data_IF_385219714325
#
_entry.id   IF_385219714325
#
_cell.length_a   1.000
_cell.length_b   1.000
_cell.length_c   1.000
_cell.angle_alpha   90.00
_cell.angle_beta   90.00
_cell.angle_gamma   90.00
#
_symmetry.space_group_name_H-M   'P 1'
#
loop_
_entity.id
_entity.type
_entity.pdbx_description
1 polymer ?
2 non-polymer ?
3 water ?
#
# COMPACT_ATOMS: atom_id res chain seq x y z
N UNK A 1 45.82 25.96 7.45
CA UNK A 1 46.29 26.50 6.18
C UNK A 1 45.42 26.17 5.01
N UNK A 2 45.97 26.29 3.82
CA UNK A 2 45.14 26.11 2.62
C UNK A 2 44.81 24.66 2.32
N UNK A 3 45.68 23.74 2.74
CA UNK A 3 45.37 22.32 2.56
C UNK A 3 44.20 21.92 3.43
N UNK A 4 44.19 22.39 4.67
CA UNK A 4 43.05 22.19 5.53
C UNK A 4 41.83 22.81 4.90
N UNK A 5 41.97 23.99 4.31
CA UNK A 5 40.81 24.66 3.75
C UNK A 5 40.22 23.92 2.55
N UNK A 6 41.10 23.44 1.67
CA UNK A 6 40.62 22.64 0.55
C UNK A 6 39.88 21.42 1.04
N UNK A 7 40.33 20.83 2.12
CA UNK A 7 39.65 19.67 2.67
C UNK A 7 38.28 20.05 3.23
N UNK A 8 38.22 21.14 3.98
CA UNK A 8 36.95 21.56 4.54
C UNK A 8 35.98 21.95 3.44
N UNK A 9 36.47 22.52 2.35
CA UNK A 9 35.62 22.91 1.23
C UNK A 9 35.03 21.69 0.53
N UNK A 10 35.86 20.69 0.28
CA UNK A 10 35.34 19.46 -0.33
C UNK A 10 34.31 18.80 0.57
N UNK A 11 34.53 18.80 1.87
CA UNK A 11 33.65 18.13 2.78
C UNK A 11 32.29 18.82 2.83
N UNK A 12 32.31 20.15 2.95
CA UNK A 12 31.04 20.87 2.95
C UNK A 12 30.31 20.70 1.63
N UNK A 13 31.03 20.83 0.52
CA UNK A 13 30.37 20.63 -0.77
C UNK A 13 29.59 19.32 -0.79
N UNK A 14 30.17 18.23 -0.30
CA UNK A 14 29.51 16.96 -0.35
C UNK A 14 28.33 16.89 0.63
N UNK A 15 28.61 17.36 1.85
CA UNK A 15 27.54 17.44 2.86
C UNK A 15 26.32 18.11 2.29
N UNK A 16 26.48 19.19 1.54
CA UNK A 16 25.27 19.82 1.05
C UNK A 16 24.53 18.95 0.05
N UNK A 17 25.24 18.20 -0.77
CA UNK A 17 24.59 17.28 -1.68
C UNK A 17 23.92 16.12 -0.96
N UNK A 18 24.53 15.60 0.12
CA UNK A 18 23.87 14.57 0.89
C UNK A 18 22.57 15.09 1.49
N UNK A 19 22.58 16.34 1.95
CA UNK A 19 21.34 16.91 2.48
C UNK A 19 20.26 16.97 1.42
N UNK A 20 20.61 17.51 0.24
CA UNK A 20 19.63 17.55 -0.86
C UNK A 20 19.12 16.17 -1.23
N UNK A 21 20.00 15.17 -1.34
CA UNK A 21 19.50 13.85 -1.66
C UNK A 21 18.53 13.37 -0.60
N UNK A 22 18.90 13.49 0.66
CA UNK A 22 18.00 13.13 1.74
C UNK A 22 16.63 13.75 1.55
N UNK A 23 16.56 15.03 1.19
CA UNK A 23 15.23 15.59 1.02
C UNK A 23 14.51 15.06 -0.22
N UNK A 24 15.26 14.90 -1.32
CA UNK A 24 14.63 14.34 -2.52
C UNK A 24 14.14 12.92 -2.29
N UNK A 25 14.88 12.11 -1.55
CA UNK A 25 14.41 10.76 -1.35
C UNK A 25 13.12 10.71 -0.55
N UNK A 26 12.99 11.59 0.42
CA UNK A 26 11.75 11.65 1.17
C UNK A 26 10.59 12.06 0.28
N UNK A 27 10.82 12.94 -0.69
CA UNK A 27 9.70 13.27 -1.57
C UNK A 27 9.33 12.08 -2.43
N UNK A 28 10.34 11.38 -2.96
CA UNK A 28 10.04 10.16 -3.72
C UNK A 28 9.28 9.13 -2.89
N UNK A 29 9.61 9.03 -1.61
CA UNK A 29 8.86 8.11 -0.73
C UNK A 29 7.42 8.58 -0.56
N UNK A 30 7.23 9.87 -0.30
CA UNK A 30 5.86 10.39 -0.20
C UNK A 30 5.04 10.09 -1.45
N UNK A 31 5.62 10.27 -2.64
CA UNK A 31 4.85 9.95 -3.83
C UNK A 31 4.58 8.46 -3.92
N UNK A 32 5.58 7.63 -3.61
CA UNK A 32 5.36 6.19 -3.71
C UNK A 32 4.33 5.72 -2.70
N UNK A 33 4.33 6.35 -1.52
CA UNK A 33 3.30 6.10 -0.53
C UNK A 33 1.94 6.49 -1.07
N UNK A 34 1.85 7.67 -1.67
CA UNK A 34 0.56 8.08 -2.25
C UNK A 34 0.07 7.05 -3.26
N UNK A 35 0.96 6.63 -4.17
CA UNK A 35 0.57 5.64 -5.17
C UNK A 35 0.10 4.36 -4.50
N UNK A 36 0.78 3.94 -3.43
CA UNK A 36 0.41 2.68 -2.78
C UNK A 36 -0.93 2.80 -2.04
N UNK A 37 -1.08 3.81 -1.19
CA UNK A 37 -2.41 4.04 -0.61
C UNK A 37 -3.48 4.02 -1.68
N UNK A 38 -3.30 4.76 -2.76
CA UNK A 38 -4.34 4.83 -3.77
C UNK A 38 -4.60 3.47 -4.40
N UNK A 39 -3.55 2.72 -4.69
CA UNK A 39 -3.76 1.43 -5.31
C UNK A 39 -4.48 0.49 -4.38
N UNK A 40 -4.03 0.45 -3.12
CA UNK A 40 -4.65 -0.49 -2.18
C UNK A 40 -6.10 -0.11 -1.90
N UNK A 41 -6.35 1.16 -1.60
CA UNK A 41 -7.74 1.58 -1.44
C UNK A 41 -8.59 1.19 -2.66
N UNK A 42 -8.26 1.70 -3.84
CA UNK A 42 -9.07 1.42 -5.01
C UNK A 42 -9.29 -0.08 -5.20
N UNK A 43 -8.26 -0.88 -4.96
CA UNK A 43 -8.47 -2.33 -5.14
C UNK A 43 -9.49 -2.88 -4.15
N UNK A 44 -9.31 -2.58 -2.89
CA UNK A 44 -10.19 -3.18 -1.89
C UNK A 44 -11.58 -2.57 -1.97
N UNK A 45 -11.70 -1.31 -2.36
CA UNK A 45 -13.05 -0.78 -2.57
C UNK A 45 -13.79 -1.53 -3.66
N UNK A 46 -13.13 -1.82 -4.77
CA UNK A 46 -13.81 -2.60 -5.79
C UNK A 46 -14.21 -3.95 -5.26
N UNK A 47 -13.36 -4.58 -4.47
CA UNK A 47 -13.68 -5.89 -3.94
C UNK A 47 -14.83 -5.80 -2.95
N UNK A 48 -14.82 -4.77 -2.09
CA UNK A 48 -15.92 -4.61 -1.15
C UNK A 48 -17.23 -4.34 -1.87
N UNK A 49 -17.23 -3.38 -2.79
CA UNK A 49 -18.39 -3.14 -3.64
C UNK A 49 -18.90 -4.40 -4.35
N UNK A 50 -18.01 -5.14 -5.01
CA UNK A 50 -18.46 -6.35 -5.68
C UNK A 50 -19.15 -7.33 -4.73
N UNK A 51 -18.63 -7.46 -3.50
CA UNK A 51 -19.23 -8.36 -2.55
C UNK A 51 -20.53 -7.78 -2.01
N UNK A 52 -20.54 -6.47 -1.73
CA UNK A 52 -21.83 -5.86 -1.34
C UNK A 52 -22.91 -6.13 -2.39
N UNK A 53 -22.60 -5.95 -3.68
CA UNK A 53 -23.58 -6.22 -4.72
C UNK A 53 -23.97 -7.70 -4.80
N UNK A 54 -23.06 -8.62 -4.47
CA UNK A 54 -23.46 -10.02 -4.43
C UNK A 54 -24.43 -10.27 -3.27
N UNK A 55 -24.19 -9.65 -2.12
CA UNK A 55 -25.14 -9.80 -1.02
C UNK A 55 -26.51 -9.31 -1.43
N UNK A 56 -26.59 -8.19 -2.13
CA UNK A 56 -27.92 -7.70 -2.52
C UNK A 56 -28.56 -8.62 -3.53
N UNK A 57 -27.78 -9.10 -4.48
CA UNK A 57 -28.38 -9.98 -5.46
C UNK A 57 -28.82 -11.29 -4.83
N UNK A 58 -28.06 -11.79 -3.88
CA UNK A 58 -28.48 -13.03 -3.25
C UNK A 58 -29.75 -12.80 -2.44
N UNK A 59 -29.84 -11.66 -1.74
CA UNK A 59 -31.06 -11.32 -1.00
C UNK A 59 -32.27 -11.25 -1.92
N UNK A 60 -32.12 -10.75 -3.15
CA UNK A 60 -33.28 -10.71 -4.05
C UNK A 60 -33.56 -12.07 -4.69
N UNK A 61 -32.54 -12.90 -4.91
CA UNK A 61 -32.79 -14.27 -5.34
C UNK A 61 -33.46 -15.07 -4.24
N UNK A 62 -33.10 -14.83 -2.99
CA UNK A 62 -33.76 -15.52 -1.90
C UNK A 62 -35.24 -15.15 -1.84
N UNK A 63 -35.53 -13.85 -1.94
CA UNK A 63 -36.94 -13.45 -1.87
C UNK A 63 -37.71 -14.06 -3.02
N UNK A 64 -37.19 -13.97 -4.24
CA UNK A 64 -37.82 -14.63 -5.37
C UNK A 64 -38.05 -16.13 -5.12
N UNK A 65 -37.04 -16.84 -4.61
CA UNK A 65 -37.20 -18.27 -4.42
C UNK A 65 -38.31 -18.57 -3.43
N UNK A 66 -38.47 -17.72 -2.42
CA UNK A 66 -39.49 -17.90 -1.41
C UNK A 66 -40.86 -17.49 -1.90
N UNK A 67 -40.93 -16.56 -2.85
CA UNK A 67 -42.20 -16.21 -3.46
C UNK A 67 -42.70 -17.37 -4.29
N UNK A 68 -41.80 -18.01 -5.05
CA UNK A 68 -42.18 -19.17 -5.85
C UNK A 68 -42.51 -20.37 -4.98
N UNK A 69 -41.85 -20.54 -3.83
CA UNK A 69 -42.19 -21.64 -2.95
C UNK A 69 -43.56 -21.44 -2.28
N UNK A 70 -43.87 -20.21 -1.85
CA UNK A 70 -45.21 -19.92 -1.31
C UNK A 70 -46.26 -20.16 -2.40
N UNK A 71 -46.10 -19.49 -3.53
CA UNK A 71 -46.91 -19.77 -4.69
C UNK A 71 -46.79 -21.27 -4.96
N UNK B 8 37.76 15.10 -11.69
CA UNK B 8 37.24 13.74 -11.68
C UNK B 8 36.94 13.15 -10.29
N UNK B 9 37.83 13.39 -9.31
CA UNK B 9 37.83 12.61 -8.07
C UNK B 9 36.86 13.13 -7.01
N UNK B 10 36.59 14.45 -6.99
CA UNK B 10 35.56 14.98 -6.08
C UNK B 10 34.22 14.31 -6.33
N UNK B 11 33.77 14.29 -7.59
CA UNK B 11 32.47 13.71 -7.93
C UNK B 11 32.34 12.29 -7.40
N UNK B 12 33.34 11.44 -7.69
CA UNK B 12 33.27 10.03 -7.36
C UNK B 12 33.50 9.76 -5.87
N UNK B 13 34.22 10.65 -5.16
CA UNK B 13 34.34 10.47 -3.71
C UNK B 13 33.03 10.76 -2.98
N UNK B 14 32.40 11.89 -3.29
CA UNK B 14 31.09 12.20 -2.75
C UNK B 14 30.03 11.19 -3.20
N UNK B 15 30.05 10.83 -4.49
CA UNK B 15 29.00 9.99 -5.05
C UNK B 15 28.95 8.64 -4.35
N UNK B 16 30.05 8.25 -3.73
CA UNK B 16 30.07 6.99 -3.01
C UNK B 16 29.27 7.08 -1.71
N UNK B 17 29.43 8.19 -0.99
CA UNK B 17 28.59 8.39 0.18
C UNK B 17 27.15 8.62 -0.23
N UNK B 18 26.93 9.22 -1.40
CA UNK B 18 25.60 9.37 -1.94
C UNK B 18 24.98 8.03 -2.28
N UNK B 19 25.76 7.10 -2.83
CA UNK B 19 25.18 5.78 -3.09
C UNK B 19 24.76 5.12 -1.77
N UNK B 20 25.65 5.12 -0.78
CA UNK B 20 25.33 4.41 0.46
C UNK B 20 24.11 5.01 1.15
N UNK B 21 24.10 6.35 1.29
CA UNK B 21 22.92 7.03 1.85
C UNK B 21 21.62 6.66 1.14
N UNK B 22 21.60 6.67 -0.18
CA UNK B 22 20.38 6.33 -0.90
C UNK B 22 19.94 4.91 -0.61
N UNK B 23 20.88 3.96 -0.60
CA UNK B 23 20.49 2.59 -0.37
C UNK B 23 19.86 2.44 1.02
N UNK B 24 20.47 3.04 2.03
CA UNK B 24 19.94 2.86 3.37
C UNK B 24 18.62 3.60 3.55
N UNK B 25 18.52 4.83 3.04
CA UNK B 25 17.23 5.51 3.11
C UNK B 25 16.13 4.82 2.31
N UNK B 26 16.45 4.22 1.17
CA UNK B 26 15.45 3.47 0.44
C UNK B 26 14.99 2.27 1.24
N UNK B 27 15.87 1.67 2.04
CA UNK B 27 15.41 0.57 2.88
C UNK B 27 14.51 1.07 3.99
N UNK B 28 14.93 2.17 4.65
CA UNK B 28 14.08 2.77 5.68
C UNK B 28 12.69 3.06 5.15
N UNK B 29 12.59 3.66 3.96
CA UNK B 29 11.28 4.02 3.41
C UNK B 29 10.47 2.81 2.94
N UNK B 30 11.12 1.77 2.42
CA UNK B 30 10.46 0.58 1.99
C UNK B 30 9.79 -0.13 3.15
N UNK B 31 10.43 -0.11 4.33
CA UNK B 31 9.81 -0.66 5.52
C UNK B 31 8.58 0.13 5.89
N UNK B 32 8.71 1.47 5.89
CA UNK B 32 7.51 2.26 6.12
C UNK B 32 6.39 1.88 5.16
N UNK B 33 6.70 1.74 3.86
CA UNK B 33 5.65 1.42 2.90
C UNK B 33 5.03 0.07 3.17
N UNK B 34 5.86 -0.91 3.51
CA UNK B 34 5.37 -2.23 3.87
C UNK B 34 4.49 -2.22 5.12
N UNK B 35 4.89 -1.50 6.17
CA UNK B 35 4.03 -1.44 7.34
C UNK B 35 2.66 -0.93 6.92
N UNK B 36 2.61 0.12 6.11
CA UNK B 36 1.32 0.61 5.61
C UNK B 36 0.61 -0.43 4.77
N UNK B 37 1.32 -1.05 3.80
CA UNK B 37 0.70 -2.08 2.98
C UNK B 37 0.12 -3.20 3.83
N UNK B 38 0.86 -3.67 4.83
CA UNK B 38 0.38 -4.78 5.65
C UNK B 38 -0.79 -4.36 6.55
N UNK B 39 -0.71 -3.17 7.13
CA UNK B 39 -1.81 -2.76 8.00
C UNK B 39 -3.10 -2.60 7.23
N UNK B 40 -3.02 -1.95 6.05
CA UNK B 40 -4.24 -1.74 5.27
C UNK B 40 -4.80 -3.05 4.77
N UNK B 41 -3.94 -3.93 4.28
CA UNK B 41 -4.45 -5.19 3.76
C UNK B 41 -5.03 -6.08 4.83
N UNK B 42 -4.52 -6.02 6.05
CA UNK B 42 -5.15 -6.79 7.11
C UNK B 42 -6.51 -6.21 7.41
N UNK B 43 -6.60 -4.88 7.45
CA UNK B 43 -7.92 -4.28 7.66
C UNK B 43 -8.86 -4.66 6.54
N UNK B 44 -8.39 -4.62 5.30
CA UNK B 44 -9.35 -4.83 4.22
C UNK B 44 -9.74 -6.29 4.10
N UNK B 45 -8.83 -7.22 4.41
CA UNK B 45 -9.13 -8.63 4.29
C UNK B 45 -10.12 -9.07 5.36
N UNK B 46 -10.14 -8.38 6.50
CA UNK B 46 -11.15 -8.60 7.49
C UNK B 46 -12.52 -8.21 6.95
N UNK B 47 -12.58 -7.04 6.32
CA UNK B 47 -13.83 -6.61 5.74
C UNK B 47 -14.27 -7.55 4.63
N UNK B 48 -13.33 -8.00 3.81
CA UNK B 48 -13.67 -8.96 2.78
C UNK B 48 -14.16 -10.27 3.39
N UNK B 49 -13.58 -10.66 4.52
CA UNK B 49 -13.97 -11.95 5.11
C UNK B 49 -15.36 -11.87 5.71
N UNK B 50 -15.65 -10.78 6.43
CA UNK B 50 -17.00 -10.60 6.93
C UNK B 50 -18.03 -10.69 5.80
N UNK B 51 -17.69 -10.13 4.64
CA UNK B 51 -18.66 -10.19 3.56
C UNK B 51 -18.73 -11.58 2.97
N UNK B 52 -17.60 -12.28 2.91
CA UNK B 52 -17.66 -13.63 2.38
C UNK B 52 -18.53 -14.51 3.24
N UNK B 53 -18.50 -14.32 4.56
CA UNK B 53 -19.31 -15.16 5.43
C UNK B 53 -20.79 -14.89 5.25
N UNK B 54 -21.17 -13.63 5.01
CA UNK B 54 -22.55 -13.34 4.73
C UNK B 54 -22.95 -13.94 3.39
N UNK B 55 -22.07 -13.93 2.42
CA UNK B 55 -22.43 -14.53 1.14
C UNK B 55 -22.67 -16.02 1.32
N UNK B 56 -21.87 -16.67 2.16
CA UNK B 56 -22.06 -18.10 2.41
C UNK B 56 -23.41 -18.36 3.06
N UNK B 57 -23.75 -17.61 4.10
CA UNK B 57 -25.08 -17.74 4.71
C UNK B 57 -26.18 -17.57 3.67
N UNK B 58 -26.17 -16.45 2.93
CA UNK B 58 -27.27 -16.24 1.99
C UNK B 58 -27.31 -17.37 0.96
N UNK B 59 -26.15 -17.82 0.48
CA UNK B 59 -26.14 -18.90 -0.49
C UNK B 59 -26.84 -20.15 0.06
N UNK B 60 -26.50 -20.56 1.27
CA UNK B 60 -27.16 -21.70 1.90
C UNK B 60 -28.66 -21.51 2.01
N UNK B 61 -29.10 -20.37 2.53
CA UNK B 61 -30.52 -20.09 2.55
C UNK B 61 -31.14 -20.24 1.16
N UNK B 62 -30.43 -19.79 0.13
CA UNK B 62 -30.97 -19.95 -1.23
C UNK B 62 -31.08 -21.42 -1.60
N UNK B 63 -30.02 -22.19 -1.37
CA UNK B 63 -30.12 -23.63 -1.58
C UNK B 63 -31.46 -24.12 -1.05
N UNK B 64 -31.75 -23.76 0.21
CA UNK B 64 -32.93 -24.30 0.86
C UNK B 64 -34.21 -23.79 0.24
N UNK B 65 -34.28 -22.50 -0.08
CA UNK B 65 -35.55 -22.00 -0.61
C UNK B 65 -35.90 -22.64 -1.95
N UNK B 66 -34.91 -22.86 -2.82
CA UNK B 66 -35.18 -23.56 -4.09
C UNK B 66 -35.64 -25.00 -3.85
N UNK B 67 -34.94 -25.72 -2.97
CA UNK B 67 -35.32 -27.03 -2.52
C UNK B 67 -36.61 -26.99 -1.71
N UNK B 68 -37.03 -25.81 -1.26
CA UNK B 68 -38.25 -25.66 -0.49
C UNK B 68 -39.50 -26.07 -1.28
N UNK B 69 -39.49 -25.88 -2.60
CA UNK B 69 -40.64 -26.30 -3.44
C UNK B 69 -40.17 -27.47 -4.27
X LIG C 1 10.70 5.40 -1.07
X LIG C 1 11.47 4.15 -1.52
X LIG C 1 12.76 4.75 -2.06
X LIG C 1 11.72 3.18 -0.52
X LIG C 1 11.22 5.86 -0.23
X LIG C 1 9.70 5.12 -0.76
X LIG C 1 10.65 6.11 -1.90
X LIG C 1 10.87 3.57 -2.23
X LIG C 1 13.44 4.93 -1.23
X LIG C 1 13.21 4.05 -2.76
X LIG C 1 12.54 5.68 -2.56
X LIG C 1 11.00 2.49 -0.64
#
# INVERSE_FOLDING_TARGET
GPMVEQMQQREQWCSEHLDTQKELLEEMYEEKLNILKESLTSFYQEEIQERDEKIEELEALLQEARQQSVAHQQS
GPMVEQMQQREQWCSEHLDTQKELLEEMYEEKLNILKESLTSFYQEEIQERDEKIEELEALLQEARQQSVAHQQS
IPA C1 C2 C3 O2 H11 H12 H13 H2 H31 H32 H33 HO2
#
